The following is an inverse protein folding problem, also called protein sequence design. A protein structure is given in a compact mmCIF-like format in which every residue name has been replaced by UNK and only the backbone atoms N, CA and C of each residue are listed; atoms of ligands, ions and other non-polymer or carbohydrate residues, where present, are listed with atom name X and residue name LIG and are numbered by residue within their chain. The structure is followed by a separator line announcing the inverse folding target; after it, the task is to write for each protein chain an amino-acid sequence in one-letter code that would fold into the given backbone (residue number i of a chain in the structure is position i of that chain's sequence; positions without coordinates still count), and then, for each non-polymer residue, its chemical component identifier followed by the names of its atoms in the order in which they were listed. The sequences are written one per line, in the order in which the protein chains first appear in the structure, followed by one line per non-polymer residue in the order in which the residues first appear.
data_IF_664815959942
#
_entry.id   IF_664815959942
#
_cell.length_a   1.000
_cell.length_b   1.000
_cell.length_c   1.000
_cell.angle_alpha   90.00
_cell.angle_beta   90.00
_cell.angle_gamma   90.00
#
_symmetry.space_group_name_H-M   'P 1'
#
loop_
_entity.id
_entity.type
_entity.pdbx_description
1 polymer ?
#
# COMPACT_ATOMS: atom_id res chain seq x y z
N UNK A 1 2.41 -28.82 8.00
CA UNK A 1 1.58 -28.07 6.79
C UNK A 1 1.85 -27.50 6.19
N UNK A 2 2.86 -27.12 5.15
CA UNK A 2 3.29 -26.16 4.35
C UNK A 2 1.80 -25.55 3.64
N UNK A 3 1.26 -24.69 3.61
CA UNK A 3 0.08 -23.42 3.26
C UNK A 3 1.03 -23.64 1.86
N UNK A 4 0.17 -24.23 0.60
CA UNK A 4 0.20 -23.71 -0.65
C UNK A 4 0.03 -22.24 -0.63
N UNK A 5 -0.94 -21.40 -0.29
CA UNK A 5 -1.57 -20.03 -0.73
C UNK A 5 -1.02 -18.90 0.45
N UNK A 6 0.79 -19.25 0.39
CA UNK A 6 1.28 -17.80 1.15
C UNK A 6 0.85 -16.90 0.76
N UNK A 7 -0.22 -16.14 1.40
CA UNK A 7 0.20 -14.33 0.71
C UNK A 7 1.53 -13.56 0.81
N UNK A 8 1.78 -13.16 -0.30
CA UNK A 8 3.39 -12.96 -0.33
C UNK A 8 2.69 -10.99 -0.80
N UNK A 9 1.76 -10.69 -0.50
CA UNK A 9 1.36 -9.03 -0.49
C UNK A 9 -0.06 -9.19 -1.04
N UNK A 10 -0.64 -8.02 -0.77
CA UNK A 10 -2.00 -7.67 -0.44
C UNK A 10 -1.90 -6.25 -1.16
N UNK A 11 -2.28 -6.47 -2.64
CA UNK A 11 -2.89 -5.01 -3.03
C UNK A 11 -4.48 -4.51 -3.24
N UNK A 12 -4.57 -3.38 -2.57
CA UNK A 12 -6.19 -2.84 -2.95
C UNK A 12 -5.78 -1.67 -3.46
N UNK A 13 -6.46 -1.27 -5.10
CA UNK A 13 -6.13 -0.26 -5.45
C UNK A 13 -8.15 0.06 -5.86
N UNK A 14 -8.17 1.72 -5.61
CA UNK A 14 -9.34 1.56 -5.55
C UNK A 14 -9.48 2.87 -7.10
N UNK A 15 -10.17 3.35 -7.65
CA UNK A 15 -10.48 4.02 -8.62
C UNK A 15 -10.98 5.03 -8.51
N UNK A 16 -10.54 5.84 -7.84
CA UNK A 16 -11.62 7.22 -7.18
C UNK A 16 -11.29 8.61 -7.97
N UNK A 17 -12.30 9.37 -8.05
CA UNK A 17 -12.74 10.46 -8.80
C UNK A 17 -11.77 11.53 -8.46
N UNK A 18 -10.67 12.11 -9.19
CA UNK A 18 -10.00 12.86 -8.39
C UNK A 18 -10.78 14.60 -8.75
N UNK A 19 -10.70 15.57 -7.75
CA UNK A 19 -10.85 16.61 -7.38
C UNK A 19 -10.02 17.35 -7.52
N UNK A 20 -10.22 18.77 -8.31
CA UNK A 20 -9.04 19.37 -8.43
C UNK A 20 -8.50 20.27 -7.30
N UNK A 21 -8.11 19.82 -6.04
CA UNK A 21 -7.56 20.54 -4.97
C UNK A 21 -6.22 20.80 -5.39
N UNK A 22 -5.89 21.96 -4.82
CA UNK A 22 -4.86 22.59 -4.44
C UNK A 22 -4.14 21.92 -2.61
N UNK A 23 -4.85 21.38 -1.76
CA UNK A 23 -4.53 21.69 -0.51
C UNK A 23 -3.55 20.00 -0.48
N UNK A 24 -2.85 20.01 0.11
CA UNK A 24 -1.20 19.22 0.61
C UNK A 24 -2.57 18.11 1.32
N UNK A 25 -3.43 18.55 2.54
CA UNK A 25 -4.02 17.28 3.87
C UNK A 25 -5.16 16.66 2.72
N UNK A 26 -5.71 17.09 1.47
CA UNK A 26 -6.84 16.66 0.68
C UNK A 26 -5.89 15.45 -0.17
N UNK A 27 -4.75 15.67 -0.55
CA UNK A 27 -4.54 14.75 -1.54
C UNK A 27 -3.74 13.88 -1.19
N UNK A 28 -2.92 13.78 0.37
CA UNK A 28 -2.95 13.01 1.20
C UNK A 28 -3.93 11.70 1.26
N UNK A 29 -4.90 12.56 1.80
CA UNK A 29 -6.55 11.70 2.16
C UNK A 29 -6.55 10.98 0.96
N UNK A 30 -6.74 11.40 -0.23
CA UNK A 30 -6.70 10.97 -1.93
C UNK A 30 -6.32 9.69 -1.80
N UNK A 31 -4.80 9.90 -1.89
CA UNK A 31 -4.00 8.57 -1.82
C UNK A 31 -4.27 7.71 -0.91
N UNK A 32 -4.48 7.73 0.07
CA UNK A 32 -4.74 7.09 1.73
C UNK A 32 -6.27 6.01 0.73
N UNK A 33 -7.48 6.62 0.66
CA UNK A 33 -8.46 6.48 -0.06
C UNK A 33 -8.29 5.29 -0.92
N UNK A 34 -7.30 6.14 -2.28
CA UNK A 34 -7.34 4.59 -3.30
C UNK A 34 -5.98 3.56 -2.93
N UNK A 35 -5.86 3.47 -1.79
CA UNK A 35 -4.77 2.54 -1.21
C UNK A 35 -5.88 1.50 -0.53
N UNK A 36 -7.54 1.84 0.06
CA UNK A 36 -7.90 1.76 0.57
C UNK A 36 -7.92 1.53 2.16
N UNK A 37 -7.30 2.51 2.83
CA UNK A 37 -7.47 2.54 4.15
C UNK A 37 -8.56 3.59 4.91
N UNK A 38 -9.57 3.37 4.06
CA UNK A 38 -10.43 4.31 5.06
C UNK A 38 -11.94 3.51 4.72
N UNK A 39 -11.47 1.45 5.26
CA UNK A 39 -12.44 1.04 5.38
C UNK A 39 -13.86 1.48 6.71
N UNK A 40 -13.25 2.15 7.71
CA UNK A 40 -13.96 2.19 9.24
C UNK A 40 -13.69 3.73 8.75
N UNK A 41 -14.86 4.66 9.77
CA UNK A 41 -14.58 5.90 10.41
C UNK A 41 -13.58 6.59 11.25
N UNK A 42 -13.38 5.48 12.14
CA UNK A 42 -12.18 5.60 12.96
C UNK A 42 -10.60 5.45 12.44
N UNK A 43 -11.16 4.15 11.96
CA UNK A 43 -9.58 3.23 11.49
C UNK A 43 -8.73 4.33 10.38
N UNK A 44 -10.05 5.12 9.69
CA UNK A 44 -9.44 5.79 8.31
C UNK A 44 -8.49 7.01 8.64
N UNK A 45 -9.20 7.36 9.55
CA UNK A 45 -8.52 8.58 10.10
C UNK A 45 -7.43 8.27 10.33
N UNK A 46 -7.19 7.21 11.28
CA UNK A 46 -5.82 6.87 11.99
C UNK A 46 -4.62 6.72 11.01
N UNK A 47 -5.28 5.63 9.77
CA UNK A 47 -4.26 5.46 8.37
C UNK A 47 -3.87 6.53 8.41
N UNK A 48 -4.74 7.11 7.77
CA UNK A 48 -4.13 9.08 7.38
C UNK A 48 -3.30 8.74 8.18
N UNK A 49 -3.36 9.36 9.01
CA UNK A 49 -2.73 10.08 10.02
C UNK A 49 -0.98 9.16 10.24
N UNK A 50 -1.10 8.38 10.44
CA UNK A 50 0.15 7.06 10.32
C UNK A 50 0.59 7.79 9.03
N UNK A 51 0.20 7.86 7.80
CA UNK A 51 0.91 8.10 6.37
C UNK A 51 1.37 9.29 6.22
N UNK A 52 0.78 10.16 6.90
CA UNK A 52 0.93 11.82 7.13
C UNK A 52 2.44 11.82 7.71
N UNK A 53 2.56 11.01 9.24
CA UNK A 53 3.63 11.62 10.30
C UNK A 53 4.76 10.69 9.36
N UNK A 54 4.53 9.40 8.69
CA UNK A 54 5.55 8.84 7.98
C UNK A 54 6.25 9.30 6.91
N UNK A 55 5.28 10.48 6.00
CA UNK A 55 5.65 11.87 4.89
C UNK A 55 6.42 12.31 5.96
N UNK A 56 6.13 13.08 6.65
CA UNK A 56 6.76 14.12 7.39
C UNK A 56 8.36 13.84 7.94
N UNK A 57 8.46 12.64 8.66
CA UNK A 57 9.79 11.98 9.12
C UNK A 57 10.13 11.67 7.60
N UNK A 58 9.84 11.59 6.37
CA UNK A 58 10.72 10.45 5.23
C UNK A 58 11.28 12.49 5.02
N UNK A 59 10.67 13.23 5.15
CA UNK A 59 11.16 14.57 4.81
C UNK A 59 12.63 15.28 5.37
N UNK A 60 12.75 14.71 6.68
CA UNK A 60 13.97 14.81 7.71
C UNK A 60 15.10 13.64 7.17
N UNK A 61 14.86 12.39 6.66
CA UNK A 61 15.43 11.63 6.61
C UNK A 61 15.38 10.21 7.58
N UNK A 62 14.27 10.11 8.33
CA UNK A 62 14.71 9.27 9.41
C UNK A 62 13.24 8.44 9.48
N UNK A 63 13.42 7.10 9.56
CA UNK A 63 12.10 6.49 10.00
C UNK A 63 11.85 6.44 11.64
N UNK A 64 10.66 6.15 11.70
CA UNK A 64 10.54 5.93 13.17
C UNK A 64 9.66 4.25 13.61
N UNK A 65 10.02 4.03 14.90
CA UNK A 65 9.79 3.09 15.39
C UNK A 65 8.13 2.93 15.69
N UNK A 66 7.65 1.60 15.75
CA UNK A 66 5.82 2.02 16.86
C UNK A 66 5.75 2.75 17.51
N UNK A 67 6.49 2.55 18.66
CA UNK A 67 6.47 3.78 19.34
C UNK A 67 5.89 5.17 19.36
N UNK A 68 7.14 5.35 18.95
CA UNK A 68 6.98 6.76 17.83
C UNK A 68 5.80 6.94 17.51
N UNK A 69 5.71 6.38 16.48
CA UNK A 69 4.11 6.76 15.89
C UNK A 69 3.11 6.18 16.61
N UNK A 70 3.09 5.77 17.79
CA UNK A 70 1.74 5.48 18.66
C UNK A 70 1.61 6.86 19.41
N UNK A 71 2.72 7.66 20.08
CA UNK A 71 2.98 8.84 20.17
C UNK A 71 2.19 9.79 19.80
N UNK A 72 3.02 9.84 18.63
CA UNK A 72 2.78 10.99 17.68
C UNK A 72 1.68 10.54 17.19
N UNK A 73 0.64 9.82 17.11
CA UNK A 73 -0.31 9.78 16.25
C UNK A 73 -1.75 9.73 17.06
N UNK A 74 -1.04 9.46 18.94
CA UNK A 74 -2.03 9.52 19.94
C UNK A 74 -2.86 8.41 19.81
N UNK A 75 -2.62 7.12 19.39
CA UNK A 75 -3.00 5.69 19.59
C UNK A 75 -2.81 4.61 20.11
N UNK A 76 -3.33 3.58 20.80
CA UNK A 76 -2.50 2.34 21.35
C UNK A 76 -0.94 1.79 19.98
N UNK A 77 -0.44 1.29 20.61
CA UNK A 77 0.46 0.24 20.34
C UNK A 77 -0.04 -0.61 19.14
N UNK A 78 -0.64 -1.39 19.70
CA UNK A 78 -2.00 -2.49 18.79
C UNK A 78 -2.92 -1.80 17.77
N UNK A 79 -2.61 -0.89 17.88
CA UNK A 79 -4.16 -0.37 16.67
C UNK A 79 -2.60 0.25 15.49
N UNK A 80 -1.40 1.20 16.28
CA UNK A 80 -0.50 1.46 15.19
C UNK A 80 -0.03 0.29 14.29
N UNK A 81 0.57 -1.19 14.77
CA UNK A 81 0.78 -2.20 14.30
C UNK A 81 -0.31 -2.69 13.24
N UNK A 82 -1.16 -3.11 13.55
CA UNK A 82 -2.34 -3.04 12.87
C UNK A 82 -2.50 -2.44 11.44
N UNK A 83 -2.37 -0.71 11.53
CA UNK A 83 -2.11 -0.28 10.53
C UNK A 83 -1.18 -0.54 9.51
N UNK A 84 0.19 -0.57 10.65
CA UNK A 84 1.20 -0.76 10.15
C UNK A 84 1.71 -2.28 8.94
N UNK A 85 0.78 -3.30 10.02
CA UNK A 85 0.56 -4.46 8.95
C UNK A 85 0.42 -4.17 7.64
N UNK A 86 -1.14 -3.49 7.65
CA UNK A 86 -1.80 -3.55 6.10
C UNK A 86 -1.04 -2.70 5.10
N UNK A 87 -0.06 -1.23 6.10
CA UNK A 87 0.54 -0.68 4.53
C UNK A 87 1.88 -1.52 4.46
N UNK A 88 2.30 -1.95 4.96
CA UNK A 88 3.48 -3.24 4.61
C UNK A 88 2.74 -3.87 3.28
N UNK A 89 1.82 -4.79 4.07
CA UNK A 89 1.44 -5.78 2.88
C UNK A 89 0.71 -4.79 1.54
N UNK A 90 0.50 -3.94 1.54
CA UNK A 90 0.15 -3.32 0.69
C UNK A 90 1.41 -2.77 -0.35
N UNK A 91 2.91 -2.92 0.19
CA UNK A 91 3.70 -2.07 -0.40
C UNK A 91 4.14 -0.44 -0.48
N UNK A 92 3.59 -0.22 0.48
CA UNK A 92 3.74 1.50 0.65
C UNK A 92 4.86 1.52 1.96
N UNK A 93 5.23 0.92 2.42
CA UNK A 93 6.18 1.34 3.59
C UNK A 93 7.09 -0.26 4.06
N UNK A 94 7.89 0.06 4.61
CA UNK A 94 8.92 -0.62 4.96
C UNK A 94 9.11 -0.42 6.50
N UNK A 95 10.22 -1.80 6.71
CA UNK A 95 10.47 -1.67 8.26
C UNK A 95 12.02 -2.14 8.01
N UNK A 96 13.14 -1.34 8.26
CA UNK A 96 14.33 -1.30 8.55
C UNK A 96 14.67 -0.72 9.91
N UNK A 97 15.67 -2.17 10.40
CA UNK A 97 16.20 -1.60 11.65
C UNK A 97 15.36 -0.87 12.84
N UNK A 98 14.19 -1.58 12.82
CA UNK A 98 12.74 -1.78 13.75
C UNK A 98 11.99 -0.10 13.54
N UNK A 99 12.99 0.29 12.38
CA UNK A 99 11.96 1.84 11.86
C UNK A 99 10.85 1.85 10.55
N UNK A 100 10.00 2.30 10.90
CA UNK A 100 9.12 2.16 9.18
C UNK A 100 9.12 3.86 8.85
N UNK A 101 9.16 3.66 7.44
CA UNK A 101 9.64 4.42 6.30
C UNK A 101 8.69 4.45 5.16
N UNK A 102 8.83 5.16 4.57
CA UNK A 102 7.94 5.01 3.00
C UNK A 102 8.81 4.57 2.30
N UNK A 103 8.17 3.47 1.59
CA UNK A 103 8.69 2.43 0.98
C UNK A 103 10.22 2.97 0.08
N UNK A 104 10.07 4.46 -1.18
CA UNK A 104 10.74 4.69 -1.99
C UNK A 104 10.90 6.39 -1.81
N UNK A 105 11.17 6.65 -0.26
CA UNK A 105 11.45 8.21 0.38
C UNK A 105 10.99 9.16 -0.41
N UNK A 106 9.86 8.77 -0.96
CA UNK A 106 8.58 9.80 -1.59
C UNK A 106 7.86 9.37 -2.12
N UNK A 107 6.33 9.76 -2.15
CA UNK A 107 5.39 9.26 -2.26
C UNK A 107 5.18 9.12 -3.86
N UNK A 108 5.56 9.66 -4.83
CA UNK A 108 5.96 9.43 -6.16
C UNK A 108 6.97 8.10 -6.51
N UNK A 109 7.88 8.00 -5.80
CA UNK A 109 8.77 7.02 -5.95
C UNK A 109 8.23 5.90 -5.63
N UNK A 110 7.49 5.84 -4.36
CA UNK A 110 7.05 4.51 -3.69
C UNK A 110 5.28 4.27 -4.52
N UNK A 111 4.73 5.09 -5.12
CA UNK A 111 3.61 4.77 -6.22
C UNK A 111 4.11 3.66 -7.37
N UNK A 112 5.52 4.17 -7.67
CA UNK A 112 6.44 3.65 -8.96
C UNK A 112 6.50 2.36 -8.44
N UNK A 113 6.96 2.36 -7.13
CA UNK A 113 7.74 0.63 -6.61
C UNK A 113 6.41 -0.27 -6.53
N UNK A 114 5.20 0.36 -6.21
CA UNK A 114 3.87 -0.44 -5.99
C UNK A 114 3.18 -0.73 -7.33
N UNK A 115 4.06 0.00 -8.52
CA UNK A 115 3.10 -0.62 -9.64
C UNK A 115 3.73 -1.91 -10.54
N UNK A 116 5.24 -1.49 -10.28
CA UNK A 116 6.29 -2.05 -10.50
C UNK A 116 5.42 -3.92 -9.68
N UNK A 117 5.21 -3.65 -8.28
CA UNK A 117 4.69 -5.30 -7.80
C UNK A 117 3.67 -5.70 -8.19
N UNK A 118 2.91 -4.68 -8.78
CA UNK A 118 1.14 -5.28 -9.24
C UNK A 118 1.65 -5.53 -11.17
N UNK A 119 2.76 -5.49 -11.83
CA UNK A 119 2.68 -5.54 -12.84
C UNK A 119 3.43 -7.50 -12.54
N UNK A 120 4.21 -7.10 -11.57
CA UNK A 120 5.28 -8.41 -11.39
C UNK A 120 3.80 -9.54 -11.09
N UNK A 121 3.25 -8.95 -10.27
CA UNK A 121 1.93 -9.56 -9.58
C UNK A 121 0.67 -10.70 -10.96
N UNK A 122 0.62 -9.71 -11.56
CA UNK A 122 -0.22 -10.15 -12.94
C UNK A 122 0.69 -10.34 -13.82
N UNK A 123 1.58 -10.00 -14.03
CA UNK A 123 2.37 -11.20 -15.33
C UNK A 123 2.23 -13.17 -14.90
N UNK A 124 2.32 -13.01 -13.46
CA UNK A 124 2.44 -14.53 -12.80
C UNK A 124 0.86 -14.71 -12.82
N UNK A 125 0.23 -13.99 -12.44
CA UNK A 125 -1.66 -14.31 -13.09
C UNK A 125 -1.93 -14.63 -14.55
N UNK A 126 -1.35 -14.15 -15.47
CA UNK A 126 -1.36 -13.78 -16.85
C UNK A 126 -0.93 -14.91 -17.40
N UNK A 127 0.50 -15.70 -16.84
CA UNK A 127 1.30 -17.04 -16.85
C UNK A 127 -0.48 -17.99 -16.65
N UNK A 128 -0.40 -18.29 -15.99
CA UNK A 128 -1.55 -19.13 -15.68
C UNK A 128 -2.86 -18.91 -16.26
N UNK A 129 -3.57 -17.94 -16.78
CA UNK A 129 -4.36 -17.99 -17.99
C UNK A 129 -4.17 -18.22 -19.04
N UNK A 130 -3.02 -18.16 -18.95
CA UNK A 130 -2.30 -18.30 -20.64
C UNK A 130 -2.13 -19.90 -20.89
N UNK A 131 -2.18 -20.39 -20.00
CA UNK A 131 -2.08 -22.10 -19.64
C UNK A 131 -3.69 -22.80 -19.17
N UNK A 132 -4.63 -22.08 -19.24
CA UNK A 132 -5.90 -22.59 -18.78
C UNK A 132 -6.17 -21.99 -20.30
N UNK A 133 -5.88 -21.09 -20.86
CA UNK A 133 -6.22 -20.78 -22.23
C UNK A 133 -6.12 -21.94 -23.03
N UNK A 134 -4.60 -22.46 -23.23
CA UNK A 134 -4.07 -23.20 -24.41
C UNK A 134 -4.54 -25.06 -23.66
N UNK A 135 -5.22 -25.09 -22.41
CA UNK A 135 -5.71 -26.22 -22.17
C UNK A 135 -7.49 -26.66 -22.36
N UNK A 136 -8.42 -25.68 -22.59
CA UNK A 136 -9.39 -25.32 -22.99
C UNK A 136 -9.51 -24.99 -24.24
N UNK A 137 -8.32 -24.74 -25.27
CA UNK A 137 -8.21 -24.20 -26.60
C UNK A 137 -8.88 -23.25 -26.96
N UNK A 138 -8.72 -21.91 -26.09
CA UNK A 138 -9.20 -20.80 -26.61
C UNK A 138 -8.12 -20.41 -26.37
N UNK A 139 -9.06 -19.33 -28.06
CA UNK A 139 -8.36 -18.12 -28.79
C UNK A 139 -7.69 -17.46 -27.80
N UNK A 140 -6.31 -16.76 -27.88
CA UNK A 140 -6.31 -15.44 -27.72
C UNK A 140 -5.99 -14.95 -29.13
N UNK A 141 -6.53 -13.41 -28.73
CA UNK A 141 -6.63 -12.40 -29.98
C UNK A 141 -6.77 -11.18 -28.90
N UNK A 142 -5.32 -10.35 -29.45
CA UNK A 142 -4.91 -9.37 -29.24
C UNK A 142 -6.17 -7.97 -29.17
N UNK A 143 -6.50 -7.39 -28.31
CA UNK A 143 -7.19 -6.29 -28.48
C UNK A 143 -7.41 -5.00 -28.91
N UNK A 144 -7.64 -4.65 -29.98
CA UNK A 144 -7.32 -3.62 -31.15
C UNK A 144 -7.67 -2.18 -30.36
#
# INVERSE_FOLDING_TARGET
MVSRDKELGRFLIIDLRRLPTKNLNEDIDWIARCFGFLETRDGAQTAARIFKTLLNSTKEGDGLTSDELAEKVGVTRGAIIHHLNKMMNSGLIIIQSGQYKLRGRSPRRTVVEVRLDLIRVLEKIEDIASCIDDELNLPYRETQ
#
